data_IF_814042838868
#
_entry.id   IF_814042838868
#
_cell.length_a   1.000
_cell.length_b   1.000
_cell.length_c   1.000
_cell.angle_alpha   90.00
_cell.angle_beta   90.00
_cell.angle_gamma   90.00
#
_symmetry.space_group_name_H-M   'P 1'
#
loop_
_entity.id
_entity.type
_entity.pdbx_description
1 polymer ?
#
# COMPACT_ATOMS: atom_id res chain seq x y z
N UNK A 1 76.01 11.54 3.07
CA UNK A 1 74.72 12.12 2.99
C UNK A 1 73.73 11.22 2.77
N UNK A 2 73.50 9.71 3.54
CA UNK A 2 72.15 9.58 4.59
C UNK A 2 70.93 9.58 3.49
N UNK A 3 70.31 8.30 3.26
CA UNK A 3 68.77 7.75 4.01
C UNK A 3 67.89 8.04 3.18
N UNK A 4 67.19 7.99 2.77
CA UNK A 4 66.46 6.33 3.06
C UNK A 4 65.03 6.12 2.80
N UNK A 5 64.73 4.74 2.16
CA UNK A 5 63.47 3.74 1.66
C UNK A 5 62.36 4.04 1.42
N UNK A 6 61.75 3.27 0.41
CA UNK A 6 60.36 2.75 0.38
C UNK A 6 59.21 3.82 0.46
N UNK A 7 58.44 3.59 -0.90
CA UNK A 7 56.90 3.14 -0.58
C UNK A 7 56.54 2.23 -1.88
N UNK A 8 55.63 0.59 -1.56
CA UNK A 8 54.77 0.03 -2.42
C UNK A 8 53.59 0.22 -2.36
N UNK A 9 52.87 0.66 -3.24
CA UNK A 9 51.37 1.17 -3.58
C UNK A 9 50.71 0.04 -4.55
N UNK A 10 50.74 -1.26 -4.38
CA UNK A 10 49.77 -2.04 -4.57
C UNK A 10 48.25 -1.70 -4.91
N UNK A 11 47.36 -1.37 -5.98
CA UNK A 11 46.35 -0.92 -5.63
C UNK A 11 45.39 -2.32 -6.21
N UNK A 12 44.95 -3.61 -5.66
CA UNK A 12 43.85 -4.27 -5.71
C UNK A 12 42.66 -3.35 -5.17
N UNK A 13 41.75 -3.60 -5.80
CA UNK A 13 40.05 -3.72 -5.46
C UNK A 13 39.47 -3.89 -6.97
N UNK A 14 39.11 -4.96 -7.48
CA UNK A 14 37.65 -6.11 -6.66
C UNK A 14 36.71 -5.21 -6.24
N UNK A 15 35.76 -5.26 -7.56
CA UNK A 15 34.14 -4.33 -7.10
C UNK A 15 33.28 -4.66 -8.44
N UNK A 16 33.03 -5.93 -8.32
CA UNK A 16 32.22 -6.65 -9.75
C UNK A 16 30.51 -6.19 -9.14
N UNK A 17 30.31 -5.47 -10.13
CA UNK A 17 28.99 -5.56 -10.00
C UNK A 17 27.81 -6.02 -9.07
N UNK A 18 27.44 -4.75 -8.53
CA UNK A 18 25.92 -3.81 -7.81
C UNK A 18 24.91 -4.66 -8.76
N UNK A 19 24.80 -5.72 -8.34
CA UNK A 19 23.57 -6.23 -8.25
C UNK A 19 22.29 -5.63 -7.75
N UNK A 20 21.46 -5.22 -8.36
CA UNK A 20 20.55 -4.19 -8.25
C UNK A 20 19.44 -4.90 -8.26
N UNK A 21 19.60 -5.23 -6.79
CA UNK A 21 17.96 -6.20 -6.86
C UNK A 21 16.84 -5.73 -6.99
N UNK A 22 16.27 -5.27 -8.03
CA UNK A 22 14.90 -4.53 -7.77
C UNK A 22 13.91 -5.23 -6.92
N UNK A 23 13.75 -4.27 -5.97
CA UNK A 23 12.51 -4.97 -4.97
C UNK A 23 11.53 -4.94 -5.62
N UNK A 24 10.57 -5.42 -6.09
CA UNK A 24 9.34 -5.39 -6.82
C UNK A 24 8.11 -5.20 -5.70
N UNK A 25 7.99 -3.92 -5.22
CA UNK A 25 7.39 -3.86 -3.84
C UNK A 25 5.61 -3.79 -4.02
N UNK A 26 5.22 -4.94 -4.67
CA UNK A 26 3.47 -4.87 -5.36
C UNK A 26 3.13 -4.53 -3.59
N UNK A 27 2.70 -3.53 -3.37
CA UNK A 27 1.70 -3.04 -2.30
C UNK A 27 0.18 -2.71 -2.17
N UNK A 28 -0.15 -4.16 -1.91
CA UNK A 28 -1.45 -4.69 -2.07
C UNK A 28 -2.36 -3.62 -0.82
N UNK A 29 -3.09 -2.32 -1.52
CA UNK A 29 -2.90 -1.18 -0.40
C UNK A 29 -4.61 -1.95 0.20
N UNK A 30 -4.63 -2.67 1.59
CA UNK A 30 -6.22 -2.52 2.07
C UNK A 30 -6.77 -1.69 2.56
N UNK A 31 -7.81 -1.05 2.54
CA UNK A 31 -8.71 -0.30 3.48
C UNK A 31 -9.94 -0.87 3.99
N UNK A 32 -10.27 -0.76 5.20
CA UNK A 32 -11.38 -0.92 6.02
C UNK A 32 -12.59 -0.20 5.69
N UNK A 33 -13.81 -0.37 5.74
CA UNK A 33 -14.85 0.58 5.77
C UNK A 33 -15.77 -0.04 6.69
N UNK A 34 -16.86 0.78 7.09
CA UNK A 34 -18.58 0.61 7.75
C UNK A 34 -19.46 1.96 7.07
N UNK A 35 -20.44 1.14 6.89
CA UNK A 35 -21.21 1.90 6.15
C UNK A 35 -22.34 2.76 7.62
N UNK A 36 -22.34 3.88 6.88
CA UNK A 36 -23.00 4.89 8.49
C UNK A 36 -24.42 5.45 8.07
N UNK A 37 -24.40 5.80 7.26
CA UNK A 37 -25.71 6.02 6.56
C UNK A 37 -26.48 5.35 4.87
N UNK A 38 -27.52 5.85 4.64
CA UNK A 38 -28.00 4.92 3.43
C UNK A 38 -28.87 5.83 2.78
N UNK A 39 -28.65 6.71 1.50
CA UNK A 39 -30.00 7.81 1.12
C UNK A 39 -30.09 6.67 -0.45
N UNK A 40 -31.42 7.45 -0.91
CA UNK A 40 -31.74 6.80 -2.28
C UNK A 40 -30.55 6.06 -3.21
N UNK A 41 -29.71 6.90 -3.63
CA UNK A 41 -28.84 6.31 -4.21
C UNK A 41 -27.07 5.89 -4.01
N UNK A 42 -27.12 6.69 -2.86
CA UNK A 42 -25.41 6.73 -2.03
C UNK A 42 -25.54 6.52 -0.57
N UNK A 43 -24.24 5.84 -0.14
CA UNK A 43 -24.14 5.24 0.87
C UNK A 43 -22.86 6.24 1.55
N UNK A 44 -23.61 6.59 2.70
CA UNK A 44 -21.96 7.30 3.48
C UNK A 44 -21.00 6.24 4.46
N UNK A 45 -19.93 6.65 4.45
CA UNK A 45 -19.12 5.37 4.95
C UNK A 45 -17.77 5.98 5.62
N UNK A 46 -17.95 5.57 6.54
CA UNK A 46 -16.66 5.71 7.51
C UNK A 46 -15.32 4.55 6.56
N UNK A 47 -14.01 5.37 6.37
CA UNK A 47 -13.14 4.15 5.28
C UNK A 47 -12.07 4.34 6.51
N UNK A 48 -11.62 3.53 7.19
CA UNK A 48 -10.16 3.69 8.08
C UNK A 48 -9.18 2.58 7.06
N UNK A 49 -8.16 3.78 6.72
CA UNK A 49 -6.39 3.39 6.18
C UNK A 49 -6.14 2.50 7.00
N UNK A 50 -4.96 1.88 6.63
CA UNK A 50 -3.70 1.30 7.40
C UNK A 50 -3.22 2.12 8.48
N UNK A 51 -3.05 3.48 7.84
CA UNK A 51 -2.22 4.09 9.27
C UNK A 51 -3.33 4.57 10.36
N UNK A 52 -4.81 3.61 10.15
CA UNK A 52 -5.71 4.41 11.67
C UNK A 52 -6.26 5.62 11.17
N UNK A 53 -6.26 6.32 10.38
CA UNK A 53 -7.21 7.59 10.18
C UNK A 53 -7.73 7.52 9.46
N UNK A 54 -9.48 7.58 9.64
CA UNK A 54 -10.70 7.43 9.75
C UNK A 54 -11.11 9.02 8.50
N UNK A 55 -11.55 8.18 7.56
CA UNK A 55 -12.26 9.47 6.22
C UNK A 55 -13.81 9.21 6.23
N UNK A 56 -14.58 10.00 5.96
CA UNK A 56 -15.94 9.55 5.33
C UNK A 56 -15.99 10.36 3.80
N UNK A 57 -16.75 8.91 3.22
CA UNK A 57 -16.60 9.33 1.66
C UNK A 57 -18.18 8.82 1.04
N UNK A 58 -18.68 9.02 0.68
CA UNK A 58 -19.68 9.00 0.12
C UNK A 58 -19.66 7.89 -1.50
N UNK A 59 -20.58 7.01 -1.22
CA UNK A 59 -20.09 5.80 -2.43
C UNK A 59 -21.60 5.50 -2.87
N UNK A 60 -21.52 4.87 -4.25
CA UNK A 60 -23.14 4.65 -4.73
C UNK A 60 -23.10 3.37 -4.13
N UNK A 61 -24.11 3.33 -4.04
CA UNK A 61 -24.86 1.59 -3.54
C UNK A 61 -24.51 0.89 -4.50
N UNK A 62 -24.38 0.85 -5.71
CA UNK A 62 -24.34 -0.28 -6.92
C UNK A 62 -22.90 -0.60 -6.80
N UNK A 63 -21.98 -0.13 -6.30
CA UNK A 63 -20.94 -0.53 -6.31
C UNK A 63 -20.53 -1.63 -5.30
N UNK A 64 -21.48 -2.02 -4.12
CA UNK A 64 -21.02 -3.21 -3.12
C UNK A 64 -21.52 -4.13 -3.51
N UNK A 65 -20.99 -5.34 -3.93
CA UNK A 65 -21.35 -6.15 -4.32
C UNK A 65 -22.49 -7.76 -3.65
N UNK A 66 -22.46 -6.60 -2.61
CA UNK A 66 -24.13 -7.25 -1.17
C UNK A 66 -25.25 -6.33 -1.08
N UNK A 67 -25.93 -6.67 -0.56
CA UNK A 67 -27.02 -5.55 -0.09
C UNK A 67 -26.28 -5.31 1.58
N UNK A 68 -26.37 -3.80 1.28
CA UNK A 68 -25.73 -3.10 2.65
C UNK A 68 -27.32 -2.44 3.44
N UNK A 69 -26.74 -2.19 4.46
CA UNK A 69 -27.64 -1.92 5.56
C UNK A 69 -26.35 -1.28 7.03
N UNK A 70 -27.27 0.08 7.31
CA UNK A 70 -26.09 0.90 8.29
C UNK A 70 -25.24 -0.23 8.93
N UNK A 71 -24.12 0.39 9.25
CA UNK A 71 -23.14 -0.83 10.57
C UNK A 71 -22.33 -1.54 9.53
N UNK A 72 -22.88 -2.13 8.11
CA UNK A 72 -22.51 -3.10 7.33
C UNK A 72 -20.80 -2.60 6.75
N UNK A 73 -19.95 -3.74 7.49
CA UNK A 73 -18.62 -3.45 7.22
C UNK A 73 -18.32 -4.22 5.74
N UNK A 74 -17.46 -3.43 5.22
CA UNK A 74 -16.62 -4.03 4.24
C UNK A 74 -14.84 -3.77 3.65
N UNK A 75 -14.66 -4.23 3.17
CA UNK A 75 -13.34 -3.79 2.57
C UNK A 75 -12.99 -3.71 1.41
N UNK A 76 -11.96 -2.36 0.99
CA UNK A 76 -11.44 -2.05 -0.47
C UNK A 76 -10.45 -2.97 -0.72
N UNK A 77 -10.00 -3.82 -1.64
CA UNK A 77 -8.46 -4.02 -1.95
C UNK A 77 -8.03 -3.46 -3.48
N UNK A 78 -7.17 -3.13 -3.09
CA UNK A 78 -6.59 -2.38 -4.35
C UNK A 78 -5.26 -3.49 -4.99
N UNK A 79 -5.30 -3.75 -5.98
CA UNK A 79 -3.78 -4.98 -6.75
C UNK A 79 -3.48 -4.30 -7.88
N UNK A 80 -2.81 -3.47 -8.12
CA UNK A 80 -1.87 -2.93 -9.68
C UNK A 80 -3.16 -2.46 -10.14
N UNK A 81 -4.00 -2.95 -11.17
CA UNK A 81 -5.38 -2.55 -12.12
C UNK A 81 -6.70 -2.96 -11.38
N UNK A 82 -6.92 -3.16 -10.42
CA UNK A 82 -7.98 -3.63 -9.87
C UNK A 82 -8.46 -3.00 -8.57
N UNK A 83 -9.72 -2.82 -8.59
CA UNK A 83 -10.41 -2.85 -7.53
C UNK A 83 -11.42 -3.70 -6.90
N UNK A 84 -11.11 -4.27 -5.77
CA UNK A 84 -12.10 -4.95 -4.93
C UNK A 84 -12.94 -4.81 -3.86
N UNK A 85 -14.26 -4.71 -4.27
CA UNK A 85 -15.37 -4.17 -2.27
C UNK A 85 -15.50 -5.45 -1.94
N UNK A 86 -15.02 -6.10 -0.55
CA UNK A 86 -15.41 -7.16 -0.09
C UNK A 86 -16.44 -6.50 0.77
N UNK A 87 -17.71 -7.12 1.19
CA UNK A 87 -18.69 -7.25 2.27
C UNK A 87 -18.43 -8.67 3.34
N UNK A 88 -18.18 -7.57 4.54
CA UNK A 88 -18.02 -8.74 5.80
C UNK A 88 -19.03 -8.77 6.06
N UNK A 89 -19.75 -10.16 6.63
CA UNK A 89 -21.04 -10.56 7.11
C UNK A 89 -20.91 -10.74 9.12
#
# INVERSE_FOLDING_TARGET
MALYWHKLGRTRGFGGNKMMKFFNIYFAITMNGTVDQIYENRAIVELVAKDGHAHEESLPIWIFPCKIEEGTKFSIKTKQNTITIQCSQ
#
